data_IF_436724813567
#
_entry.id   IF_436724813567
#
_cell.length_a   1.000
_cell.length_b   1.000
_cell.length_c   1.000
_cell.angle_alpha   90.00
_cell.angle_beta   90.00
_cell.angle_gamma   90.00
#
_symmetry.space_group_name_H-M   'P 1'
#
loop_
_entity.id
_entity.type
_entity.pdbx_description
1 polymer ?
#
# COMPACT_ATOMS: atom_id res chain seq x y z
N UNK A 1 13.54 2.04 2.43
CA UNK A 1 15.24 2.38 2.46
C UNK A 1 15.18 2.63 0.76
N UNK A 2 15.99 3.43 0.04
CA UNK A 2 16.54 3.67 -1.47
C UNK A 2 17.79 3.25 -1.06
N UNK A 3 18.29 2.52 -1.89
CA UNK A 3 19.64 2.39 -2.07
C UNK A 3 20.64 2.67 -3.76
N UNK A 4 21.67 3.25 -3.78
CA UNK A 4 21.77 3.90 -4.56
C UNK A 4 23.54 3.49 -4.62
N UNK A 5 24.00 2.83 -5.76
CA UNK A 5 25.28 1.82 -5.95
C UNK A 5 26.05 3.01 -7.13
N UNK A 6 27.03 3.86 -6.68
CA UNK A 6 28.34 4.33 -7.60
C UNK A 6 29.36 3.78 -7.11
N UNK A 7 30.02 3.04 -8.12
CA UNK A 7 31.24 3.14 -8.56
C UNK A 7 32.25 4.27 -9.14
N UNK A 8 33.53 4.42 -8.28
CA UNK A 8 34.40 5.78 -9.05
C UNK A 8 33.84 6.91 -8.92
N UNK A 9 33.32 7.17 -7.49
CA UNK A 9 32.58 8.54 -7.14
C UNK A 9 33.53 9.68 -6.95
N UNK A 10 34.82 9.24 -6.64
CA UNK A 10 36.02 10.19 -6.73
C UNK A 10 35.17 11.74 -6.03
N UNK A 11 35.60 12.87 -6.66
CA UNK A 11 35.13 13.88 -6.25
C UNK A 11 33.54 14.29 -5.98
N UNK A 12 33.08 13.20 -6.80
CA UNK A 12 31.38 13.57 -7.11
C UNK A 12 31.01 13.55 -6.07
N UNK A 13 29.49 14.01 -5.66
CA UNK A 13 28.68 13.68 -4.97
C UNK A 13 26.86 13.42 -5.56
N UNK A 14 26.52 12.25 -4.62
CA UNK A 14 25.17 11.97 -4.90
C UNK A 14 24.21 12.54 -4.62
N UNK A 15 23.30 13.51 -4.70
CA UNK A 15 22.23 14.02 -3.82
C UNK A 15 20.72 12.73 -4.20
N UNK A 16 19.70 13.18 -3.13
CA UNK A 16 18.44 12.46 -3.53
C UNK A 16 17.33 13.61 -3.13
N UNK A 17 16.64 12.93 -4.31
CA UNK A 17 15.40 14.18 -4.83
C UNK A 17 14.38 13.52 -5.00
N UNK A 18 13.28 14.47 -4.43
CA UNK A 18 12.18 13.74 -4.41
C UNK A 18 11.65 14.04 -5.76
N UNK A 19 11.44 13.24 -6.88
CA UNK A 19 11.25 13.64 -8.66
C UNK A 19 10.08 14.35 -8.99
N UNK A 20 8.51 13.79 -8.07
CA UNK A 20 7.55 14.23 -8.65
C UNK A 20 7.36 15.69 -8.01
N UNK A 21 8.31 16.23 -7.03
CA UNK A 21 8.26 17.38 -6.29
C UNK A 21 9.49 18.28 -6.79
N UNK A 22 10.53 17.43 -7.17
CA UNK A 22 11.99 18.31 -7.28
C UNK A 22 12.09 18.75 -6.46
N UNK A 23 12.08 17.77 -5.34
CA UNK A 23 12.31 18.73 -3.77
C UNK A 23 13.97 18.10 -3.58
N UNK A 24 14.77 18.94 -2.96
CA UNK A 24 16.02 17.98 -2.69
C UNK A 24 15.88 17.65 -1.16
N UNK A 25 15.95 16.18 -1.29
CA UNK A 25 16.25 15.51 0.11
C UNK A 25 17.57 16.01 1.03
N UNK A 26 18.30 15.36 -0.08
CA UNK A 26 19.69 15.21 0.64
C UNK A 26 21.32 15.43 -0.09
N UNK A 27 22.34 15.87 0.36
CA UNK A 27 23.23 15.77 -0.36
C UNK A 27 24.18 15.28 0.07
N UNK A 28 25.36 14.54 -0.36
CA UNK A 28 25.83 13.55 0.19
C UNK A 28 25.46 13.11 1.61
N UNK A 29 26.31 12.84 2.58
CA UNK A 29 26.29 12.64 3.90
C UNK A 29 24.98 14.04 4.65
N UNK A 30 24.48 14.87 4.06
CA UNK A 30 23.52 16.11 4.86
C UNK A 30 22.53 16.11 4.25
N UNK A 31 21.67 15.71 5.09
CA UNK A 31 19.83 16.08 5.33
C UNK A 31 19.78 17.54 5.05
N UNK A 32 19.50 17.98 3.88
CA UNK A 32 18.53 19.20 3.47
C UNK A 32 17.40 19.37 3.63
N UNK A 33 15.90 18.64 3.40
CA UNK A 33 15.18 18.42 4.19
C UNK A 33 14.87 19.38 5.17
N UNK A 34 13.69 19.15 5.92
CA UNK A 34 13.01 19.46 7.18
C UNK A 34 12.58 18.51 7.87
N UNK A 35 12.50 17.31 6.77
CA UNK A 35 11.92 16.35 7.44
C UNK A 35 12.70 15.03 8.23
N UNK A 36 12.09 15.41 9.50
CA UNK A 36 13.18 14.45 10.92
C UNK A 36 13.12 13.18 10.88
N UNK A 37 12.18 12.21 9.41
CA UNK A 37 12.17 11.19 9.50
C UNK A 37 13.15 10.64 8.14
N UNK A 38 13.86 11.63 7.67
CA UNK A 38 14.82 10.94 6.72
C UNK A 38 16.61 11.34 7.55
N UNK A 39 16.77 10.15 6.53
CA UNK A 39 18.58 9.90 7.18
C UNK A 39 19.09 9.66 5.74
N UNK A 40 20.04 9.60 5.82
CA UNK A 40 21.43 9.27 4.57
C UNK A 40 22.83 8.35 5.53
N UNK A 41 22.43 7.33 4.94
CA UNK A 41 23.58 6.26 5.21
C UNK A 41 24.48 5.87 4.68
N UNK A 42 26.04 6.15 4.38
CA UNK A 42 27.15 5.35 3.36
C UNK A 42 27.76 4.83 4.07
N UNK A 43 28.06 3.15 3.21
CA UNK A 43 29.06 2.41 3.83
C UNK A 43 30.43 2.13 3.68
N UNK A 44 31.28 3.40 3.36
CA UNK A 44 32.14 4.40 3.31
C UNK A 44 33.06 3.33 1.93
N UNK A 45 32.23 2.68 0.48
CA UNK A 45 32.98 1.98 -0.32
C UNK A 45 32.00 2.79 -1.75
N UNK A 46 30.68 2.29 -2.26
CA UNK A 46 30.10 2.60 -3.20
C UNK A 46 28.51 2.72 -2.72
N UNK A 47 27.55 2.54 -1.83
CA UNK A 47 26.67 2.30 -1.68
C UNK A 47 26.11 3.88 -0.37
N UNK A 48 25.32 4.69 -1.34
CA UNK A 48 24.45 5.64 -0.34
C UNK A 48 22.73 5.20 -0.52
N UNK A 49 22.31 5.40 1.19
CA UNK A 49 21.13 4.75 0.85
C UNK A 49 20.25 6.09 2.00
N UNK A 50 18.88 6.23 0.80
CA UNK A 50 18.03 7.20 1.55
C UNK A 50 16.74 6.44 2.19
N UNK A 51 17.06 6.67 3.85
CA UNK A 51 16.20 5.82 5.16
C UNK A 51 14.88 7.42 5.17
N UNK A 52 13.32 6.48 5.29
CA UNK A 52 12.24 6.76 5.67
C UNK A 52 11.90 6.14 6.79
N UNK A 53 11.57 6.82 8.06
CA UNK A 53 11.23 6.29 9.42
C UNK A 53 9.84 6.80 9.40
N UNK A 54 9.32 5.47 9.46
CA UNK A 54 7.62 6.00 9.51
C UNK A 54 7.21 6.17 7.83
N UNK A 55 7.34 5.36 7.54
CA UNK A 55 6.49 5.94 6.21
C UNK A 55 5.12 5.92 5.70
N UNK A 56 4.60 7.33 5.23
CA UNK A 56 3.19 7.98 5.24
C UNK A 56 2.74 7.92 3.69
N UNK A 57 1.45 7.64 3.81
CA UNK A 57 0.63 8.16 2.50
C UNK A 57 1.32 8.87 1.25
N UNK A 58 1.73 10.65 2.22
CA UNK A 58 2.37 11.20 1.53
C UNK A 58 3.90 11.35 0.82
N UNK A 59 4.64 10.15 1.89
CA UNK A 59 5.69 9.72 0.88
C UNK A 59 5.74 9.22 -0.38
N UNK A 60 4.30 8.43 -0.61
CA UNK A 60 4.70 7.79 -2.17
C UNK A 60 4.84 9.14 -3.31
N UNK A 61 5.64 8.26 -4.24
CA UNK A 61 6.00 9.10 -5.03
C UNK A 61 7.60 8.29 -5.80
N UNK A 62 7.31 9.37 -6.82
CA UNK A 62 9.42 9.26 -7.70
C UNK A 62 10.77 9.65 -6.48
N UNK A 63 11.25 9.01 -6.40
CA UNK A 63 12.79 9.20 -5.51
C UNK A 63 13.91 8.95 -6.58
N UNK A 64 14.75 9.98 -6.57
CA UNK A 64 15.90 9.73 -7.61
C UNK A 64 17.38 9.75 -7.01
N UNK A 65 18.30 9.09 -7.37
CA UNK A 65 19.65 9.38 -6.89
C UNK A 65 20.06 10.02 -8.02
N UNK A 66 20.92 11.01 -7.78
CA UNK A 66 21.24 12.33 -9.07
C UNK A 66 22.93 12.12 -8.62
N UNK A 67 23.63 11.46 -9.54
CA UNK A 67 25.56 12.29 -9.92
C UNK A 67 25.72 13.48 -9.57
N UNK A 68 26.34 14.36 -9.56
CA UNK A 68 27.11 15.37 -10.51
C UNK A 68 27.78 15.53 -11.07
N UNK A 69 28.06 14.43 -11.93
CA UNK A 69 28.59 14.32 -13.72
C UNK A 69 28.16 15.12 -14.40
N UNK A 70 29.09 15.51 -15.04
CA UNK A 70 29.20 16.18 -16.62
C UNK A 70 28.85 15.07 -18.09
N UNK A 71 28.36 14.48 -18.27
CA UNK A 71 26.49 14.70 -18.24
C UNK A 71 26.27 14.50 -17.01
N UNK A 72 25.03 14.83 -16.28
CA UNK A 72 24.52 14.67 -15.51
C UNK A 72 23.60 12.88 -15.21
N UNK A 73 24.40 11.99 -14.50
CA UNK A 73 23.80 10.77 -14.13
C UNK A 73 23.27 10.23 -13.35
N UNK A 74 21.59 9.62 -13.50
CA UNK A 74 20.16 9.55 -12.53
C UNK A 74 19.98 8.21 -12.63
N UNK A 75 19.28 7.38 -11.02
CA UNK A 75 18.86 6.26 -11.24
C UNK A 75 17.14 7.18 -10.19
N UNK A 76 16.45 6.44 -11.00
CA UNK A 76 14.63 6.73 -10.45
C UNK A 76 14.43 5.76 -9.78
N UNK A 77 13.37 5.58 -8.95
CA UNK A 77 12.33 4.59 -8.03
C UNK A 77 11.50 4.93 -7.54
N UNK A 78 10.33 4.52 -7.68
CA UNK A 78 8.66 4.40 -6.79
C UNK A 78 8.76 4.32 -5.31
N UNK A 79 8.17 4.81 -4.98
CA UNK A 79 7.85 4.11 -3.34
C UNK A 79 6.61 3.93 -3.69
N UNK A 80 6.12 2.89 -3.92
CA UNK A 80 4.45 2.49 -2.96
C UNK A 80 4.47 2.03 -1.98
N UNK A 81 3.43 3.22 -1.33
CA UNK A 81 3.00 2.87 0.05
C UNK A 81 1.41 2.02 0.44
N UNK A 82 1.83 0.89 1.12
CA UNK A 82 1.09 -0.07 1.14
C UNK A 82 -0.32 0.30 2.44
N UNK A 83 -1.32 0.01 2.66
CA UNK A 83 -2.30 -0.02 4.11
C UNK A 83 -3.15 -1.51 4.12
N UNK A 84 -2.34 -1.85 5.02
CA UNK A 84 -3.18 -3.04 5.65
C UNK A 84 -4.43 -2.91 5.45
N UNK A 85 -5.40 -4.11 5.22
CA UNK A 85 -7.08 -3.95 5.49
C UNK A 85 -7.48 -3.75 6.70
N UNK A 86 -8.23 -2.95 7.27
CA UNK A 86 -8.91 -3.01 8.53
C UNK A 86 -10.27 -2.50 8.07
N UNK A 87 -11.01 -3.47 8.86
CA UNK A 87 -12.68 -3.71 9.31
C UNK A 87 -13.49 -2.47 9.67
N UNK A 88 -14.23 -1.59 9.45
CA UNK A 88 -14.68 -0.31 9.02
C UNK A 88 -16.18 -0.90 9.74
N UNK A 89 -16.16 -1.16 11.03
CA UNK A 89 -17.49 -2.08 12.04
C UNK A 89 -18.69 -1.19 11.75
N UNK A 90 -18.48 0.15 11.83
CA UNK A 90 -19.59 1.30 12.02
C UNK A 90 -20.58 1.00 10.36
N UNK A 91 -20.09 0.88 9.57
CA UNK A 91 -20.40 0.10 7.95
C UNK A 91 -20.60 -1.46 8.40
N UNK A 92 -20.40 -2.10 9.12
CA UNK A 92 -20.16 -3.77 8.60
C UNK A 92 -21.56 -4.14 9.57
N UNK A 93 -22.79 -5.19 8.62
CA UNK A 93 -23.24 -5.99 9.68
C UNK A 93 -22.65 -6.21 10.80
N UNK A 94 -23.63 -6.21 11.93
CA UNK A 94 -23.35 -7.10 13.08
C UNK A 94 -24.22 -8.36 12.79
N UNK A 95 -24.88 -8.46 14.20
CA UNK A 95 -25.12 -10.26 14.18
C UNK A 95 -26.76 -9.42 13.77
N UNK A 96 -27.58 -10.50 12.99
CA UNK A 96 -28.58 -10.61 12.17
C UNK A 96 -29.68 -12.14 13.11
N UNK A 97 -30.66 -11.20 12.91
CA UNK A 97 -31.75 -12.40 13.26
C UNK A 97 -32.81 -11.83 12.30
N UNK A 98 -33.32 -12.82 11.38
CA UNK A 98 -34.33 -12.69 10.29
C UNK A 98 -35.34 -14.16 10.47
N UNK A 99 -36.33 -13.75 10.13
CA UNK A 99 -37.33 -15.12 10.36
C UNK A 99 -37.10 -15.88 9.42
N UNK A 100 -37.52 -16.57 9.94
CA UNK A 100 -37.69 -17.93 8.16
C UNK A 100 -38.07 -17.56 7.24
N UNK A 101 -37.48 -17.98 5.75
CA UNK A 101 -38.34 -17.40 4.60
C UNK A 101 -37.85 -15.62 4.25
N UNK A 102 -37.11 -15.21 5.43
CA UNK A 102 -36.54 -13.57 5.39
C UNK A 102 -36.17 -13.81 4.43
N UNK A 103 -35.14 -12.58 4.10
CA UNK A 103 -34.04 -12.00 3.54
C UNK A 103 -32.86 -11.41 4.46
N UNK A 104 -31.80 -11.86 4.35
CA UNK A 104 -30.81 -10.83 5.02
C UNK A 104 -29.83 -10.16 3.69
N UNK A 105 -29.27 -9.11 4.65
CA UNK A 105 -28.31 -8.84 3.75
C UNK A 105 -26.96 -8.44 4.13
N UNK A 106 -25.77 -9.72 3.62
CA UNK A 106 -24.51 -8.78 5.16
C UNK A 106 -23.62 -8.17 4.39
N UNK A 107 -23.31 -6.74 4.94
CA UNK A 107 -22.38 -5.84 4.02
C UNK A 107 -21.25 -5.89 4.97
N UNK A 108 -20.03 -5.83 4.52
CA UNK A 108 -18.87 -5.75 5.44
C UNK A 108 -18.15 -4.58 4.22
N UNK A 109 -17.45 -3.96 5.34
CA UNK A 109 -16.49 -2.76 4.41
C UNK A 109 -15.17 -3.06 5.04
N UNK A 110 -14.40 -2.83 4.19
CA UNK A 110 -12.73 -2.50 5.06
C UNK A 110 -12.47 -1.22 4.15
N UNK A 111 -11.30 -0.54 4.65
CA UNK A 111 -10.37 0.32 4.83
C UNK A 111 -9.44 -0.55 4.58
N UNK A 112 -8.38 -0.08 2.83
CA UNK A 112 -7.04 -0.39 2.95
C UNK A 112 -6.58 -0.23 1.71
N UNK A 113 -5.15 -0.36 1.15
CA UNK A 113 -4.08 -0.02 -0.08
C UNK A 113 -3.60 -0.91 -0.47
N UNK A 114 -3.48 -1.47 -1.39
CA UNK A 114 -4.55 -1.75 -2.19
C UNK A 114 -6.15 -2.16 -1.92
N UNK A 115 -7.26 -1.41 -2.77
CA UNK A 115 -8.34 -1.58 -1.60
C UNK A 115 -9.10 -3.00 -1.66
N UNK A 116 -9.05 -3.71 -0.32
CA UNK A 116 -9.08 -5.17 0.14
C UNK A 116 -10.48 -5.77 -0.67
N UNK A 117 -9.98 -7.17 -1.19
CA UNK A 117 -10.74 -8.04 -1.15
C UNK A 117 -12.11 -8.71 -0.43
N UNK A 118 -13.09 -8.34 -0.10
CA UNK A 118 -14.04 -8.97 0.45
C UNK A 118 -14.69 -10.37 0.16
N UNK A 119 -14.20 -11.11 1.34
CA UNK A 119 -14.72 -12.72 0.60
C UNK A 119 -15.48 -13.32 2.05
N UNK A 120 -16.64 -13.84 1.78
CA UNK A 120 -17.55 -14.30 2.31
C UNK A 120 -17.28 -15.89 2.96
N UNK A 121 -17.42 -16.23 4.02
CA UNK A 121 -17.82 -17.81 3.81
C UNK A 121 -18.00 -17.82 5.28
N UNK A 122 -18.59 -19.36 5.60
CA UNK A 122 -19.33 -19.89 6.70
C UNK A 122 -18.29 -20.37 7.67
N UNK A 123 -18.50 -20.40 8.71
CA UNK A 123 -17.25 -20.38 9.55
C UNK A 123 -17.33 -22.26 10.02
N UNK A 124 -18.32 -22.84 9.36
CA UNK A 124 -18.28 -24.65 9.55
C UNK A 124 -17.84 -25.02 8.39
N UNK A 125 -17.10 -24.29 7.12
CA UNK A 125 -16.87 -24.74 5.98
C UNK A 125 -17.78 -24.84 4.80
N UNK A 126 -19.32 -25.05 5.24
CA UNK A 126 -19.94 -25.46 4.66
C UNK A 126 -20.50 -24.31 3.06
N UNK A 127 -20.68 -24.51 2.52
CA UNK A 127 -20.87 -23.29 1.32
C UNK A 127 -22.29 -22.63 1.55
N UNK A 128 -21.97 -21.53 1.08
CA UNK A 128 -22.92 -20.17 0.85
C UNK A 128 -23.64 -20.53 0.15
N UNK A 129 -25.10 -20.55 0.35
CA UNK A 129 -26.47 -21.09 -0.76
C UNK A 129 -27.07 -19.67 -1.27
N UNK A 130 -26.49 -18.94 -2.06
CA UNK A 130 -27.87 -17.97 -2.31
C UNK A 130 -28.78 -18.37 -3.65
N UNK A 131 -30.23 -18.38 -3.43
CA UNK A 131 -31.14 -18.83 -4.06
C UNK A 131 -31.32 -17.17 -4.81
N UNK A 132 -30.93 -16.83 -5.94
CA UNK A 132 -31.47 -16.03 -6.78
C UNK A 132 -32.37 -16.27 -7.69
N UNK A 133 -33.47 -15.50 -8.19
CA UNK A 133 -34.29 -15.80 -8.99
C UNK A 133 -34.05 -16.06 -10.46
N UNK A 134 -34.42 -16.47 -11.10
CA UNK A 134 -34.28 -17.32 -12.36
C UNK A 134 -33.29 -16.76 -13.08
N UNK A 135 -32.08 -16.47 -13.21
CA UNK A 135 -30.74 -16.61 -13.72
C UNK A 135 -29.51 -16.59 -12.95
N UNK A 136 -29.13 -17.69 -13.38
CA UNK A 136 -27.72 -17.81 -13.18
C UNK A 136 -26.81 -17.80 -12.05
N UNK A 137 -25.63 -19.24 -11.39
CA UNK A 137 -24.91 -19.05 -10.79
C UNK A 137 -23.59 -18.20 -10.30
N UNK A 138 -23.59 -16.85 -9.92
CA UNK A 138 -22.61 -15.74 -10.47
C UNK A 138 -21.31 -16.25 -9.04
N UNK A 139 -20.28 -16.65 -9.65
CA UNK A 139 -19.02 -16.01 -8.63
C UNK A 139 -18.66 -14.94 -8.09
N UNK A 140 -19.52 -14.30 -7.47
CA UNK A 140 -19.27 -12.78 -6.77
C UNK A 140 -20.07 -11.99 -6.37
N UNK A 141 -19.66 -11.62 -4.85
CA UNK A 141 -20.47 -10.73 -3.99
C UNK A 141 -22.15 -11.40 -3.83
N UNK A 142 -21.99 -12.16 -2.66
CA UNK A 142 -23.43 -12.51 -1.76
C UNK A 142 -23.83 -11.32 -1.36
N UNK A 143 -24.91 -10.66 -2.04
CA UNK A 143 -25.79 -9.31 -2.12
C UNK A 143 -27.09 -10.55 -1.11
N UNK A 144 -27.55 -11.79 -0.80
CA UNK A 144 -28.44 -11.90 -0.08
C UNK A 144 -28.61 -13.37 -0.13
N UNK A 145 -28.59 -14.28 1.34
CA UNK A 145 -28.39 -15.41 1.61
C UNK A 145 -29.86 -15.68 2.26
N UNK A 146 -30.50 -16.74 1.75
CA UNK A 146 -31.66 -17.31 2.34
C UNK A 146 -31.45 -18.58 2.74
N UNK A 147 -32.18 -18.24 4.20
CA UNK A 147 -31.31 -19.59 5.22
C UNK A 147 -32.98 -20.53 4.99
N UNK A 148 -32.24 -21.84 4.41
CA UNK A 148 -34.03 -22.97 4.90
C UNK A 148 -33.10 -23.91 5.97
N UNK A 149 -34.04 -24.20 6.99
CA UNK A 149 -33.86 -25.58 8.16
C UNK A 149 -34.91 -26.61 7.94
N UNK A 150 -33.78 -27.82 7.67
CA UNK A 150 -34.76 -29.01 8.10
C UNK A 150 -34.69 -28.95 9.70
#
# INVERSE_FOLDING_TARGET
MFTCVVNNLGGYRVAWIKADTKAILAIHEHVITNNARLSVTHNDYNTWTLNIRGVKREDRGQYMCQVNTDPMKMQTAFLEVVIPPDIIYEETSGDMMVPEGGSAKLVCKARGYPPPKIVWRREDGGEIISRGGPQGRTKGKIEKLNVYNG
#
